data_IF_118269441786
#
_entry.id   IF_118269441786
#
_cell.length_a   1.000
_cell.length_b   1.000
_cell.length_c   1.000
_cell.angle_alpha   90.00
_cell.angle_beta   90.00
_cell.angle_gamma   90.00
#
_symmetry.space_group_name_H-M   'P 1'
#
loop_
_entity.id
_entity.type
_entity.pdbx_description
1 polymer ?
#
# COMPACT_ATOMS: atom_id res chain seq x y z
N UNK A 1 5.95 18.46 16.00
CA UNK A 1 4.93 18.57 16.59
C UNK A 1 3.78 17.84 15.33
N UNK A 2 2.77 16.90 16.37
CA UNK A 2 2.50 15.90 15.57
C UNK A 2 1.05 16.88 15.40
N UNK A 3 0.95 17.15 13.79
CA UNK A 3 -0.43 17.45 13.64
C UNK A 3 -1.66 16.77 14.11
N UNK A 4 -2.57 17.61 14.72
CA UNK A 4 -3.83 16.77 15.50
C UNK A 4 -4.61 15.65 14.94
N UNK A 5 -4.25 16.09 13.60
CA UNK A 5 -5.35 14.58 13.03
C UNK A 5 -4.39 13.16 13.07
N UNK A 6 -3.22 13.42 13.14
CA UNK A 6 -1.90 12.09 13.35
C UNK A 6 -2.25 11.87 14.75
N UNK A 7 -2.87 12.29 15.74
CA UNK A 7 -3.08 12.04 16.93
C UNK A 7 -4.45 10.40 17.06
N UNK A 8 -5.11 10.84 15.89
CA UNK A 8 -5.63 9.49 16.07
C UNK A 8 -5.32 7.98 14.95
N UNK A 9 -4.36 8.41 15.06
CA UNK A 9 -3.94 7.02 14.16
C UNK A 9 -2.62 6.70 14.87
N UNK A 10 -2.11 7.34 16.21
CA UNK A 10 -1.05 6.63 16.67
C UNK A 10 -0.84 6.35 17.87
N UNK A 11 -2.22 6.12 18.13
CA UNK A 11 -2.04 5.61 19.87
C UNK A 11 -3.37 3.85 19.71
N UNK A 12 -3.20 3.52 18.63
CA UNK A 12 -3.47 1.93 18.47
C UNK A 12 -1.94 0.83 18.34
N UNK A 13 -1.91 0.05 19.32
CA UNK A 13 -0.83 -1.27 18.80
C UNK A 13 -2.21 -2.45 18.37
N UNK A 14 -1.63 -2.63 17.19
CA UNK A 14 -2.59 -4.09 16.21
C UNK A 14 -2.16 -5.17 16.90
N UNK A 15 -2.91 -5.83 17.23
CA UNK A 15 -1.97 -7.21 17.52
C UNK A 15 -2.17 -8.02 16.63
N UNK A 16 -0.94 -8.85 16.42
CA UNK A 16 -0.37 -9.97 15.00
C UNK A 16 -1.28 -10.61 14.92
N UNK A 17 -1.82 -11.08 15.66
CA UNK A 17 -3.07 -12.07 15.09
C UNK A 17 -4.23 -11.86 14.68
N UNK A 18 -4.15 -10.22 14.34
CA UNK A 18 -5.43 -10.09 14.07
C UNK A 18 -4.86 -9.48 12.57
N UNK A 19 -3.71 -9.55 12.11
CA UNK A 19 -2.70 -8.84 10.54
C UNK A 19 -2.94 -10.55 9.74
N UNK A 20 -3.86 -10.33 8.85
CA UNK A 20 -4.15 -11.36 7.93
C UNK A 20 -3.82 -10.81 6.69
N UNK A 21 -3.05 -11.79 5.66
CA UNK A 21 -3.57 -11.61 3.85
C UNK A 21 -4.86 -11.34 3.54
N UNK A 22 -4.87 -10.17 2.74
CA UNK A 22 -6.28 -9.57 1.96
C UNK A 22 -7.17 -8.74 3.58
N UNK A 23 -6.62 -8.72 4.39
CA UNK A 23 -7.06 -7.32 5.20
C UNK A 23 -6.66 -5.98 5.02
N UNK A 24 -7.60 -5.18 5.04
CA UNK A 24 -7.21 -3.94 5.12
C UNK A 24 -6.97 -3.07 6.02
N UNK A 25 -5.81 -2.33 5.70
CA UNK A 25 -5.34 -1.31 6.70
C UNK A 25 -4.45 0.18 6.46
N UNK A 26 -4.61 0.43 7.61
CA UNK A 26 -3.10 1.99 7.08
C UNK A 26 -2.22 1.80 7.61
N UNK A 27 -1.19 2.55 6.74
CA UNK A 27 0.88 2.34 7.34
C UNK A 27 1.00 4.00 6.96
N UNK A 28 1.60 4.30 8.11
CA UNK A 28 2.49 5.42 7.89
C UNK A 28 3.79 5.72 7.16
N UNK A 29 4.04 6.57 6.71
CA UNK A 29 5.23 6.40 5.82
C UNK A 29 6.37 7.35 6.88
N UNK A 30 7.15 7.32 6.91
CA UNK A 30 8.06 8.41 7.60
C UNK A 30 8.71 9.52 6.32
N UNK A 31 9.19 8.50 5.34
CA UNK A 31 9.39 9.26 4.11
C UNK A 31 8.74 10.24 3.60
N UNK A 32 7.34 10.17 3.05
CA UNK A 32 6.62 10.96 3.11
C UNK A 32 5.61 11.45 4.15
N UNK A 33 5.82 11.37 5.19
CA UNK A 33 4.76 12.01 6.61
C UNK A 33 3.60 11.86 5.90
N UNK A 34 3.26 10.82 5.63
CA UNK A 34 1.90 10.41 5.21
C UNK A 34 1.22 8.92 5.85
N UNK A 35 -0.45 8.75 6.12
CA UNK A 35 -0.93 7.48 6.09
C UNK A 35 -1.44 7.30 4.34
N UNK A 36 -1.39 5.76 4.24
CA UNK A 36 -2.26 5.08 3.19
C UNK A 36 -2.88 4.17 3.74
N UNK A 37 -4.09 3.71 2.79
CA UNK A 37 -4.40 2.58 2.67
C UNK A 37 -3.89 1.86 2.01
N UNK A 38 -4.19 0.14 3.06
CA UNK A 38 -2.94 -0.64 2.27
C UNK A 38 -3.53 -1.92 2.62
N UNK A 39 -3.66 -3.00 1.72
CA UNK A 39 -4.07 -4.20 1.50
C UNK A 39 -2.61 -5.14 1.90
N UNK A 40 -2.91 -6.22 3.40
CA UNK A 40 -1.71 -7.14 3.76
C UNK A 40 -1.77 -8.33 2.06
N UNK A 41 -0.69 -8.36 1.67
CA UNK A 41 -0.34 -8.70 0.16
C UNK A 41 -0.11 -10.06 0.88
N UNK A 42 1.28 -9.83 1.46
CA UNK A 42 2.15 -11.37 1.98
C UNK A 42 2.80 -11.37 2.96
N UNK A 43 2.97 -12.31 4.45
CA UNK A 43 3.62 -11.90 5.61
C UNK A 43 4.83 -12.91 5.57
N UNK A 44 5.83 -11.78 6.20
CA UNK A 44 7.22 -12.37 5.47
C UNK A 44 7.69 -13.00 6.97
N UNK A 45 7.30 -12.32 8.20
CA UNK A 45 7.79 -12.64 10.02
C UNK A 45 6.62 -12.00 10.62
N UNK A 46 6.84 -11.88 12.08
CA UNK A 46 6.43 -11.41 13.11
C UNK A 46 6.98 -9.58 12.76
N UNK A 47 8.15 -9.05 12.33
CA UNK A 47 7.93 -8.43 11.90
C UNK A 47 7.96 -7.08 10.97
N UNK A 48 7.67 -8.09 9.51
CA UNK A 48 7.74 -7.11 8.56
C UNK A 48 6.71 -8.05 7.39
N UNK A 49 5.78 -7.51 6.67
CA UNK A 49 5.33 -7.63 5.25
C UNK A 49 5.25 -6.99 4.57
N UNK A 50 4.72 -7.67 3.13
CA UNK A 50 4.49 -6.63 2.04
C UNK A 50 2.70 -6.46 2.15
N UNK A 51 3.27 -5.10 1.88
CA UNK A 51 1.17 -4.57 1.32
C UNK A 51 1.19 -3.50 0.14
N UNK A 52 0.00 -3.52 -1.12
CA UNK A 52 -0.10 -2.81 -1.21
C UNK A 52 -0.50 -1.74 -0.92
N UNK A 53 -0.72 -0.32 -1.54
CA UNK A 53 -1.10 0.95 -1.49
C UNK A 53 -2.31 1.08 -2.46
N UNK A 54 -3.20 0.63 -1.87
CA UNK A 54 -4.22 0.69 -3.03
C UNK A 54 -4.86 1.46 -3.77
N UNK A 55 -4.65 2.93 -2.94
CA UNK A 55 -4.83 4.37 -3.91
C UNK A 55 -3.48 4.67 -4.83
N UNK A 56 -2.27 3.98 -4.95
CA UNK A 56 -1.50 4.20 -5.51
C UNK A 56 -1.01 2.96 -6.69
N UNK A 57 -1.14 1.98 -6.20
CA UNK A 57 -1.10 0.95 -7.15
C UNK A 57 0.40 0.07 -7.23
N UNK A 58 0.97 0.16 -5.86
CA UNK A 58 2.53 -0.32 -5.52
C UNK A 58 2.18 -1.18 -4.45
N UNK A 59 3.35 -2.03 -4.73
CA UNK A 59 3.81 -2.98 -3.52
C UNK A 59 4.92 -2.54 -3.03
N UNK A 60 4.83 -2.28 -1.52
CA UNK A 60 5.92 -1.65 -0.61
C UNK A 60 6.23 -2.75 0.89
N UNK A 61 7.42 -2.73 0.98
CA UNK A 61 8.13 -3.70 2.42
C UNK A 61 8.13 -2.80 3.62
N UNK A 62 7.45 -3.64 4.55
CA UNK A 62 7.13 -2.74 6.01
C UNK A 62 6.99 -3.19 6.97
N UNK A 63 7.57 -2.59 7.92
CA UNK A 63 7.36 -3.75 9.21
C UNK A 63 5.86 -3.42 9.66
N UNK A 64 5.80 -4.19 10.35
CA UNK A 64 4.23 -4.66 11.28
C UNK A 64 3.42 -3.16 11.89
N UNK A 65 4.44 -2.58 12.72
CA UNK A 65 4.52 -1.39 13.83
C UNK A 65 3.81 -0.39 12.96
N UNK A 66 4.26 0.00 11.49
CA UNK A 66 3.61 0.87 11.16
C UNK A 66 2.22 1.05 10.39
N UNK A 67 1.73 -0.34 10.35
CA UNK A 67 -0.28 -0.71 10.79
C UNK A 67 -0.82 -0.15 11.74
N UNK A 68 -1.83 0.62 11.03
CA UNK A 68 -3.23 1.06 11.78
C UNK A 68 -4.37 0.12 11.45
N UNK A 69 -5.21 -0.12 12.34
CA UNK A 69 -6.51 -0.52 12.15
C UNK A 69 -7.08 0.46 10.60
N UNK A 70 -7.56 0.03 9.45
CA UNK A 70 -8.41 1.01 8.81
C UNK A 70 -9.93 2.03 9.30
N UNK A 71 -9.91 3.05 9.31
CA UNK A 71 -11.46 3.56 9.93
C UNK A 71 -12.77 2.88 9.46
N UNK A 72 -13.94 2.43 9.98
CA UNK A 72 -14.95 1.96 9.37
C UNK A 72 -15.34 2.81 8.35
N UNK A 73 -15.57 4.30 8.11
CA UNK A 73 -15.72 4.91 7.00
C UNK A 73 -15.00 5.20 5.70
N UNK A 74 -13.68 4.87 5.84
CA UNK A 74 -12.56 4.65 4.36
C UNK A 74 -12.79 3.48 3.91
N UNK A 75 -13.87 2.45 4.62
CA UNK A 75 -13.97 1.37 3.83
C UNK A 75 -14.96 1.89 2.63
N UNK A 76 -15.94 2.92 2.57
CA UNK A 76 -16.81 3.32 1.67
C UNK A 76 -16.38 4.15 0.60
N UNK A 77 -14.70 4.37 0.75
CA UNK A 77 -13.69 5.19 -0.42
C UNK A 77 -14.10 3.78 -1.26
N UNK A 78 -13.73 3.67 -2.64
CA UNK A 78 -13.40 3.02 -3.62
C UNK A 78 -12.02 2.59 -3.85
N UNK A 79 -11.21 1.99 -4.10
CA UNK A 79 -10.00 2.05 -4.08
C UNK A 79 -9.79 3.25 -5.49
N UNK A 80 -8.73 3.49 -5.19
CA UNK A 80 -8.42 4.83 -6.20
C UNK A 80 -7.52 4.38 -7.79
N UNK A 81 -6.64 3.47 -7.28
CA UNK A 81 -5.56 2.66 -8.30
C UNK A 81 -6.49 1.55 -9.00
N UNK A 82 -6.38 2.15 -10.43
CA UNK A 82 -6.89 1.23 -11.36
C UNK A 82 -5.85 0.83 -12.23
N UNK A 83 -6.23 -0.97 -12.10
CA UNK A 83 -5.38 -1.63 -12.92
C UNK A 83 -5.16 -1.49 -14.41
N UNK A 84 -4.40 -1.06 -15.31
CA UNK A 84 -4.55 -0.81 -16.35
C UNK A 84 -3.55 -1.45 -17.59
N UNK A 85 -3.72 -1.17 -19.16
CA UNK A 85 -2.88 -1.66 -19.78
C UNK A 85 -3.40 -0.35 -21.22
N UNK A 86 -2.30 -0.24 -21.88
CA UNK A 86 -2.30 0.37 -23.19
C UNK A 86 -3.04 -0.62 -24.46
N UNK A 87 -3.72 0.07 -24.55
CA UNK A 87 -4.74 -0.86 -26.08
C UNK A 87 -3.59 -1.00 -27.19
N UNK A 88 -3.62 -2.11 -27.99
CA UNK A 88 -3.11 -2.55 -29.56
C UNK A 88 -1.61 -2.72 -29.22
N UNK A 89 -0.94 -2.69 -28.18
CA UNK A 89 0.34 -3.16 -27.71
C UNK A 89 0.39 -4.54 -26.92
N UNK A 90 1.12 -5.47 -27.73
CA UNK A 90 1.42 -6.97 -27.50
C UNK A 90 2.66 -6.45 -26.99
N UNK A 91 2.94 -6.86 -25.27
CA UNK A 91 3.88 -7.43 -25.03
C UNK A 91 5.07 -8.58 -25.14
N UNK A 92 6.23 -8.03 -25.81
CA UNK A 92 7.05 -9.34 -26.12
C UNK A 92 7.27 -10.73 -25.30
N UNK A 93 7.67 -11.57 -25.81
CA UNK A 93 7.75 -13.06 -24.81
C UNK A 93 8.78 -12.79 -23.51
N UNK A 94 9.78 -11.78 -23.92
CA UNK A 94 11.04 -11.28 -23.01
C UNK A 94 10.24 -9.99 -22.14
N UNK A 95 9.09 -9.48 -22.32
CA UNK A 95 8.37 -8.58 -21.98
C UNK A 95 8.79 -6.98 -22.26
N UNK A 96 8.81 -6.06 -21.75
CA UNK A 96 9.07 -4.99 -22.26
C UNK A 96 9.88 -4.40 -21.88
N UNK A 97 10.99 -3.92 -22.61
CA UNK A 97 12.61 -3.68 -22.63
C UNK A 97 12.31 -2.40 -21.70
N UNK A 98 13.55 -2.23 -21.29
CA UNK A 98 14.08 -1.24 -20.26
C UNK A 98 13.79 0.30 -20.88
N UNK A 99 14.12 0.85 -22.50
CA UNK A 99 13.76 1.68 -23.15
C UNK A 99 12.27 1.99 -23.27
N UNK A 100 11.62 1.24 -23.31
CA UNK A 100 10.42 1.47 -23.49
C UNK A 100 9.24 1.91 -22.01
N UNK A 101 9.99 1.05 -21.05
CA UNK A 101 9.17 1.09 -19.91
C UNK A 101 9.56 2.75 -19.37
N UNK A 102 11.31 2.90 -19.60
CA UNK A 102 11.80 4.71 -19.47
C UNK A 102 10.81 5.88 -19.85
N UNK A 103 10.80 4.99 -21.65
CA UNK A 103 9.60 6.19 -22.12
C UNK A 103 8.26 6.58 -21.86
N UNK A 104 7.82 5.32 -21.41
CA UNK A 104 6.41 5.20 -20.48
C UNK A 104 6.43 6.23 -19.34
N UNK A 105 7.62 5.82 -18.58
CA UNK A 105 7.67 7.06 -16.94
C UNK A 105 8.03 8.21 -17.47
N UNK A 106 8.85 9.06 -18.32
CA UNK A 106 8.89 10.22 -19.10
C UNK A 106 7.85 11.18 -19.38
#
# INVERSE_FOLDING_TARGET
>A
MAHPEYSYWTNKKLQLNKINVDNYHCAYSTENDDWYRVLIHEMHSNSHTTVFKIDYGELIYISIQSLQPLQEWMFDVPRLAIHCSLANLIKLINGWSSNIIDIFRS
#
